data_IF_415921359583
#
_entry.id   IF_415921359583
#
_cell.length_a   1.000
_cell.length_b   1.000
_cell.length_c   1.000
_cell.angle_alpha   90.00
_cell.angle_beta   90.00
_cell.angle_gamma   90.00
#
_symmetry.space_group_name_H-M   'P 1'
#
loop_
_entity.id
_entity.type
_entity.pdbx_description
1 polymer ?
#
# COMPACT_ATOMS: atom_id res chain seq x y z
N UNK A 1 -14.99 0.45 -16.15
CA UNK A 1 -14.11 1.76 -16.11
C UNK A 1 -12.51 0.82 -16.09
N UNK A 2 -11.97 1.30 -16.21
CA UNK A 2 -10.01 0.54 -16.25
C UNK A 2 -9.64 1.73 -15.02
N UNK A 3 -9.13 0.78 -13.93
CA UNK A 3 -8.69 1.80 -12.78
C UNK A 3 -6.78 1.54 -12.98
N UNK A 4 -6.34 2.08 -13.29
CA UNK A 4 -4.78 2.95 -13.30
C UNK A 4 -3.98 2.41 -12.57
N UNK A 5 -2.86 2.03 -12.64
CA UNK A 5 -1.68 1.56 -11.90
C UNK A 5 -0.96 2.44 -11.87
N UNK A 6 -0.05 3.05 -10.93
CA UNK A 6 1.27 3.77 -10.99
C UNK A 6 2.46 3.07 -11.40
N UNK A 7 3.21 3.76 -12.18
CA UNK A 7 4.42 2.85 -13.11
C UNK A 7 5.62 2.35 -11.88
N UNK A 8 5.44 2.92 -10.92
CA UNK A 8 6.52 3.24 -9.71
C UNK A 8 6.27 1.37 -9.09
N UNK A 9 5.13 1.31 -8.69
CA UNK A 9 4.76 0.14 -8.65
C UNK A 9 5.51 -1.17 -9.21
N UNK A 10 6.07 -1.23 -10.15
CA UNK A 10 6.55 -2.22 -10.96
C UNK A 10 7.74 -1.53 -11.10
N UNK A 11 8.60 -0.28 -11.04
CA UNK A 11 9.92 0.42 -11.07
C UNK A 11 10.51 -0.16 -9.31
N UNK A 12 9.92 -0.12 -8.71
CA UNK A 12 10.27 -0.09 -6.59
C UNK A 12 10.06 -1.93 -6.97
N UNK A 13 9.54 -2.04 -7.48
CA UNK A 13 8.93 -3.96 -7.11
C UNK A 13 10.47 -4.77 -7.45
N UNK A 14 10.88 -5.18 -5.95
CA UNK A 14 12.11 -6.58 -6.29
C UNK A 14 11.85 -7.06 -7.47
N UNK A 15 13.35 -7.88 -7.59
CA UNK A 15 13.71 -9.17 -8.99
C UNK A 15 13.72 -10.33 -8.22
N UNK A 16 12.92 -10.80 -8.92
CA UNK A 16 13.10 -12.63 -8.71
C UNK A 16 14.71 -13.01 -9.65
N UNK A 17 15.12 -14.03 -8.75
CA UNK A 17 16.14 -15.17 -9.57
C UNK A 17 16.00 -14.63 -11.21
N UNK A 18 14.89 -14.86 -12.06
CA UNK A 18 15.11 -15.37 -13.28
C UNK A 18 14.94 -14.04 -13.96
N UNK A 19 14.46 -12.61 -13.15
CA UNK A 19 14.94 -11.67 -13.60
C UNK A 19 13.80 -10.88 -14.25
N UNK A 20 12.53 -11.64 -13.68
CA UNK A 20 11.06 -11.26 -13.83
C UNK A 20 10.77 -10.58 -12.12
N UNK A 21 9.72 -9.35 -12.05
CA UNK A 21 9.50 -7.94 -10.73
C UNK A 21 8.67 -9.33 -10.05
N UNK A 22 8.73 -8.69 -8.66
CA UNK A 22 7.71 -9.50 -7.76
C UNK A 22 6.45 -9.73 -8.26
N UNK A 23 6.27 -11.42 -8.36
CA UNK A 23 4.79 -12.18 -8.95
C UNK A 23 3.72 -11.19 -8.12
N UNK A 24 3.58 -10.93 -6.88
CA UNK A 24 2.08 -10.11 -6.25
C UNK A 24 2.02 -8.90 -7.51
N UNK A 25 3.45 -8.48 -7.75
CA UNK A 25 2.77 -6.94 -9.06
C UNK A 25 2.90 -7.57 -10.15
N UNK A 26 3.21 -8.68 -10.65
CA UNK A 26 3.27 -9.04 -12.29
C UNK A 26 1.54 -9.77 -11.94
N UNK A 27 0.86 -10.20 -11.29
CA UNK A 27 -0.56 -10.85 -10.96
C UNK A 27 -1.34 -9.53 -11.04
N UNK A 28 -1.14 -8.85 -10.05
CA UNK A 28 -1.91 -7.61 -10.14
C UNK A 28 -2.14 -6.69 -10.98
N UNK A 29 -1.06 -6.08 -11.80
CA UNK A 29 -0.85 -5.06 -12.91
C UNK A 29 -0.91 -5.87 -13.74
N UNK A 30 -1.58 -5.19 -15.12
CA UNK A 30 -1.11 -5.42 -16.75
C UNK A 30 -0.93 -4.16 -17.29
N UNK A 31 -0.46 -3.85 -18.40
CA UNK A 31 -0.48 -2.78 -19.56
C UNK A 31 -1.70 -2.78 -19.71
N UNK A 32 -2.16 -1.31 -20.09
CA UNK A 32 -3.64 -0.93 -20.76
C UNK A 32 -3.20 -1.46 -22.03
N UNK A 33 -4.26 -1.95 -22.39
CA UNK A 33 -4.80 -2.18 -23.83
C UNK A 33 -5.93 -1.10 -24.15
N UNK A 34 -5.72 -0.52 -24.92
CA UNK A 34 -6.96 0.67 -25.86
C UNK A 34 -6.55 1.83 -25.24
N UNK A 35 -7.81 2.43 -26.39
CA UNK A 35 -7.46 3.92 -26.09
C UNK A 35 -7.45 5.06 -25.02
N UNK A 36 -7.14 5.88 -24.43
CA UNK A 36 -6.78 6.22 -23.07
C UNK A 36 -8.56 6.73 -22.80
N UNK A 37 -8.55 6.50 -20.82
CA UNK A 37 -9.92 6.71 -20.83
C UNK A 37 -10.09 8.44 -20.62
N UNK A 38 -11.11 8.82 -21.28
CA UNK A 38 -11.49 10.36 -20.87
C UNK A 38 -12.44 10.46 -19.99
N UNK A 39 -12.28 11.22 -18.75
CA UNK A 39 -12.99 11.49 -17.52
C UNK A 39 -13.53 12.90 -17.65
N UNK A 40 -14.81 13.19 -17.95
CA UNK A 40 -15.19 15.00 -18.12
C UNK A 40 -14.31 15.69 -19.18
N UNK A 41 -13.71 14.93 -20.29
CA UNK A 41 -13.14 15.03 -21.58
C UNK A 41 -11.95 15.08 -21.34
N UNK A 42 -11.17 14.87 -20.33
CA UNK A 42 -9.77 15.04 -20.01
C UNK A 42 -9.03 13.58 -20.63
N UNK A 43 -8.54 13.36 -21.09
CA UNK A 43 -7.36 12.00 -21.26
C UNK A 43 -6.94 11.77 -20.09
N UNK A 44 -7.05 10.84 -19.26
CA UNK A 44 -6.28 10.22 -18.27
C UNK A 44 -4.78 9.21 -18.80
N UNK A 45 -3.89 9.64 -19.34
CA UNK A 45 -2.95 8.98 -19.77
C UNK A 45 -2.05 8.11 -18.89
N UNK A 46 -2.79 6.62 -18.86
CA UNK A 46 -1.88 5.52 -17.98
C UNK A 46 -1.80 4.58 -18.88
N UNK A 47 -0.54 4.02 -18.56
CA UNK A 47 0.34 2.59 -19.20
C UNK A 47 -0.24 1.68 -18.30
N UNK A 48 -0.85 1.53 -17.26
CA UNK A 48 -0.68 -0.09 -15.71
C UNK A 48 -2.08 0.34 -15.82
N UNK A 49 -2.48 -0.51 -15.34
CA UNK A 49 -3.78 -1.18 -14.78
C UNK A 49 -3.91 -2.44 -13.91
N UNK A 50 -4.83 -2.06 -12.68
CA UNK A 50 -4.99 -3.00 -12.01
C UNK A 50 -5.56 -4.67 -12.73
N UNK A 51 -5.34 -5.67 -12.44
CA UNK A 51 -6.46 -6.84 -12.85
C UNK A 51 -7.10 -6.79 -11.67
N UNK A 52 -6.94 -7.10 -10.30
CA UNK A 52 -7.70 -7.47 -9.16
C UNK A 52 -9.45 -6.66 -9.39
N UNK A 53 -9.99 -7.99 -8.78
CA UNK A 53 -11.35 -7.40 -8.66
C UNK A 53 -12.40 -6.98 -9.68
N UNK A 54 -11.53 -7.47 -10.96
CA UNK A 54 -12.33 -7.45 -12.24
C UNK A 54 -12.64 -8.94 -12.39
N UNK A 55 -13.63 -8.95 -13.42
CA UNK A 55 -14.09 -10.37 -14.22
C UNK A 55 -13.92 -9.62 -15.74
N UNK A 56 -12.93 -10.64 -16.37
CA UNK A 56 -12.76 -10.39 -18.13
C UNK A 56 -12.61 -8.86 -18.17
N UNK A 57 -11.66 -7.95 -17.26
CA UNK A 57 -11.34 -6.38 -17.36
C UNK A 57 -12.86 -5.89 -17.16
N UNK A 58 -13.58 -6.14 -16.63
CA UNK A 58 -14.91 -5.46 -16.09
C UNK A 58 -14.76 -4.67 -14.60
N UNK A 59 -15.55 -4.13 -14.18
CA UNK A 59 -15.86 -4.07 -12.67
C UNK A 59 -16.89 -5.55 -12.05
N UNK A 60 -16.50 -6.14 -11.19
CA UNK A 60 -17.70 -7.31 -11.00
C UNK A 60 -18.30 -7.07 -9.45
N UNK A 61 -19.29 -6.70 -9.21
CA UNK A 61 -19.79 -6.55 -8.24
C UNK A 61 -20.02 -7.59 -7.39
N UNK A 62 -19.57 -9.28 -8.00
CA UNK A 62 -19.90 -10.08 -7.07
C UNK A 62 -18.76 -10.36 -6.18
N UNK A 63 -17.65 -9.70 -7.06
CA UNK A 63 -16.25 -10.54 -6.61
C UNK A 63 -15.66 -10.31 -4.87
N UNK A 64 -15.21 -11.29 -4.80
CA UNK A 64 -15.06 -10.71 -3.40
C UNK A 64 -13.85 -10.22 -2.67
N UNK A 65 -14.10 -9.42 -1.50
CA UNK A 65 -12.81 -8.79 -1.46
C UNK A 65 -12.76 -8.77 -0.33
N UNK A 66 -11.31 -9.69 -0.02
CA UNK A 66 -10.82 -9.89 1.37
C UNK A 66 -10.88 -9.10 2.48
N UNK A 67 -11.62 -9.27 3.82
CA UNK A 67 -11.00 -8.05 4.84
C UNK A 67 -10.04 -8.82 5.37
N UNK A 68 -9.52 -9.97 5.55
CA UNK A 68 -8.19 -10.28 5.94
C UNK A 68 -7.58 -11.52 5.08
N UNK A 69 -6.48 -11.54 4.90
CA UNK A 69 -5.64 -12.88 4.18
C UNK A 69 -4.56 -13.40 4.99
N UNK A 70 -4.29 -14.23 4.22
CA UNK A 70 -3.53 -15.51 5.10
C UNK A 70 -1.90 -14.70 4.70
N UNK A 71 -1.54 -14.18 3.85
CA UNK A 71 0.08 -13.34 3.79
C UNK A 71 0.00 -12.46 4.78
N UNK A 72 -1.31 -11.46 5.25
CA UNK A 72 -1.63 -10.33 6.27
C UNK A 72 -1.23 -10.78 7.95
N UNK A 73 -1.96 -12.37 7.75
CA UNK A 73 -1.28 -12.78 9.23
C UNK A 73 -0.58 -13.33 9.43
N UNK A 74 0.13 -13.74 8.42
CA UNK A 74 2.21 -13.96 8.88
C UNK A 74 2.67 -12.66 9.00
N UNK A 75 2.14 -11.98 7.99
CA UNK A 75 3.11 -10.60 8.39
C UNK A 75 3.00 -9.89 9.60
N UNK A 76 1.94 -9.92 9.76
CA UNK A 76 1.52 -9.47 11.24
C UNK A 76 1.74 -10.09 12.83
N UNK A 77 2.25 -11.25 12.11
CA UNK A 77 2.73 -12.67 13.28
C UNK A 77 4.12 -12.07 13.29
N UNK A 78 4.94 -12.09 12.18
CA UNK A 78 6.06 -11.14 11.10
C UNK A 78 6.32 -10.18 12.46
N UNK A 79 5.89 -9.11 12.38
CA UNK A 79 5.81 -7.87 13.18
C UNK A 79 5.44 -7.84 14.52
N UNK A 80 4.64 -9.07 15.25
CA UNK A 80 4.86 -9.06 16.90
C UNK A 80 6.08 -9.95 17.14
N UNK A 81 6.72 -11.45 16.41
CA UNK A 81 7.26 -11.54 16.94
C UNK A 81 8.86 -11.21 16.97
N UNK A 82 8.76 -9.97 15.90
CA UNK A 82 10.02 -9.24 15.95
C UNK A 82 10.03 -8.39 17.39
N UNK A 83 9.25 -7.73 17.67
CA UNK A 83 9.54 -6.80 18.39
C UNK A 83 9.00 -7.81 20.17
N UNK A 84 8.44 -8.86 19.98
CA UNK A 84 8.33 -9.85 21.33
C UNK A 84 9.88 -10.48 21.92
N UNK A 85 11.03 -10.02 20.84
CA UNK A 85 12.30 -10.88 21.01
C UNK A 85 12.54 -11.97 20.09
N UNK A 86 11.10 -12.64 19.59
CA UNK A 86 10.92 -13.79 18.81
C UNK A 86 11.31 -13.93 17.22
N UNK A 87 12.57 -12.76 17.15
CA UNK A 87 12.90 -12.36 15.86
C UNK A 87 13.27 -13.38 14.74
N UNK A 88 14.06 -14.85 15.15
CA UNK A 88 14.29 -15.76 13.96
C UNK A 88 12.87 -16.72 13.65
N UNK A 89 11.59 -16.40 14.29
CA UNK A 89 10.00 -16.54 13.83
C UNK A 89 9.45 -15.39 13.02
N UNK A 90 9.80 -14.20 13.04
CA UNK A 90 9.97 -13.17 12.47
C UNK A 90 10.32 -13.16 11.25
N UNK A 91 11.37 -13.42 10.65
CA UNK A 91 12.32 -14.09 9.53
C UNK A 91 11.81 -14.73 9.05
N UNK A 92 11.35 -16.42 9.43
CA UNK A 92 10.29 -17.25 8.92
C UNK A 92 9.46 -17.21 8.42
N UNK A 93 8.54 -16.26 9.38
CA UNK A 93 7.47 -15.89 8.50
C UNK A 93 7.36 -14.70 7.59
N UNK A 94 8.60 -13.48 7.71
CA UNK A 94 8.62 -12.73 6.27
C UNK A 94 9.19 -13.66 5.08
N UNK A 95 9.74 -14.54 5.10
CA UNK A 95 10.43 -15.01 4.27
C UNK A 95 9.88 -15.98 3.65
N UNK A 96 8.74 -16.34 4.50
CA UNK A 96 7.39 -17.54 3.81
C UNK A 96 6.74 -16.54 2.96
N UNK A 97 6.34 -15.89 3.08
CA UNK A 97 5.65 -14.68 2.18
C UNK A 97 6.00 -14.51 1.14
N UNK A 98 7.61 -13.45 1.25
CA UNK A 98 8.49 -13.13 0.65
C UNK A 98 8.66 -14.25 -0.51
N UNK A 99 9.23 -15.25 -0.65
CA UNK A 99 9.69 -16.59 -1.23
C UNK A 99 8.20 -17.24 -1.54
N UNK A 100 7.16 -17.35 -1.15
CA UNK A 100 5.94 -17.97 -1.41
C UNK A 100 5.00 -17.15 -2.81
N UNK A 101 5.11 -16.00 -2.19
CA UNK A 101 4.12 -15.05 -2.75
C UNK A 101 4.62 -14.44 -3.69
N UNK A 102 5.52 -13.46 -3.21
CA UNK A 102 6.77 -12.59 -4.89
C UNK A 102 7.69 -13.63 -5.66
N UNK A 103 8.19 -15.09 -5.41
CA UNK A 103 8.78 -15.41 -5.89
C UNK A 103 10.14 -14.81 -5.97
N UNK A 104 10.54 -14.07 -4.88
CA UNK A 104 11.48 -13.27 -4.29
C UNK A 104 12.61 -14.51 -3.55
N UNK A 105 13.59 -14.05 -4.04
CA UNK A 105 15.16 -14.72 -3.25
C UNK A 105 14.54 -14.16 -1.50
N UNK A 106 15.10 -15.20 -0.72
CA UNK A 106 14.94 -14.64 0.87
C UNK A 106 15.84 -12.89 1.17
N UNK A 107 15.04 -12.36 2.03
CA UNK A 107 15.34 -11.22 2.35
C UNK A 107 17.02 -11.52 3.29
N UNK A 108 17.76 -10.61 3.23
CA UNK A 108 18.89 -10.44 3.71
C UNK A 108 18.67 -9.98 5.62
N UNK A 109 17.68 -9.42 5.82
CA UNK A 109 17.97 -9.34 7.46
C UNK A 109 18.26 -10.63 7.87
N UNK A 110 18.66 -10.37 8.98
CA UNK A 110 19.17 -11.27 10.25
C UNK A 110 18.44 -11.09 11.15
N UNK A 111 18.55 -11.78 12.44
CA UNK A 111 18.11 -11.71 13.57
C UNK A 111 19.07 -10.19 14.09
N UNK A 112 20.24 -10.10 13.89
CA UNK A 112 21.03 -8.93 14.66
C UNK A 112 20.67 -7.57 13.91
N UNK A 113 20.09 -7.46 12.42
CA UNK A 113 19.62 -6.39 12.06
C UNK A 113 19.27 -5.32 12.72
N UNK A 114 19.00 -3.79 12.47
CA UNK A 114 18.51 -2.92 13.20
C UNK A 114 16.58 -3.16 12.99
N UNK A 115 16.11 -2.47 14.00
CA UNK A 115 14.49 -2.78 13.30
C UNK A 115 13.88 -2.01 12.53
N UNK A 116 14.59 -0.91 12.29
CA UNK A 116 14.54 -0.25 10.91
C UNK A 116 14.49 -0.54 9.76
N UNK A 117 15.66 -1.69 10.17
CA UNK A 117 15.62 -2.63 8.45
C UNK A 117 14.79 -3.69 8.52
N UNK A 118 14.11 -4.03 9.43
CA UNK A 118 13.35 -5.35 9.54
C UNK A 118 11.95 -4.57 8.94
N UNK A 119 12.03 -3.27 9.90
CA UNK A 119 10.73 -2.62 9.36
C UNK A 119 10.57 -2.08 7.85
N UNK A 120 11.70 -1.92 7.04
CA UNK A 120 11.66 -1.71 6.05
C UNK A 120 11.55 -2.54 4.84
N UNK A 121 11.54 -3.96 5.43
CA UNK A 121 11.53 -5.12 4.94
C UNK A 121 9.73 -5.57 4.76
N UNK A 122 9.31 -5.78 6.22
CA UNK A 122 8.69 -5.81 6.51
C UNK A 122 7.53 -4.89 5.80
N UNK A 123 7.32 -3.18 5.44
CA UNK A 123 6.67 -2.67 4.81
C UNK A 123 6.56 -2.87 3.22
N UNK A 124 7.51 -3.66 2.73
CA UNK A 124 8.00 -3.97 1.35
C UNK A 124 6.89 -5.00 1.30
N UNK A 125 7.09 -6.02 2.31
CA UNK A 125 5.84 -7.26 1.95
C UNK A 125 4.64 -6.76 2.44
N UNK A 126 4.03 -6.25 3.11
CA UNK A 126 3.39 -5.34 3.00
C UNK A 126 2.20 -4.89 1.98
N UNK A 127 3.22 -3.89 1.56
CA UNK A 127 2.73 -3.08 0.46
C UNK A 127 2.57 -4.15 -1.15
N UNK A 128 3.08 -5.06 -0.93
CA UNK A 128 3.02 -5.92 -2.34
C UNK A 128 1.72 -6.85 -1.65
N UNK A 129 1.84 -7.51 -0.73
CA UNK A 129 0.68 -8.72 -0.19
C UNK A 129 -0.32 -8.31 -0.06
N UNK A 130 -0.58 -7.09 -0.17
CA UNK A 130 -2.10 -5.94 -0.20
C UNK A 130 -1.87 -4.81 -1.46
N UNK A 131 -0.96 -5.01 -2.27
CA UNK A 131 -1.21 -4.14 -3.61
C UNK A 131 -3.08 -4.10 -4.03
N UNK A 132 -3.47 -2.84 -3.99
CA UNK A 132 -4.70 -2.53 -4.31
C UNK A 132 -5.76 -3.12 -3.51
N UNK A 133 -5.74 -3.53 -2.23
CA UNK A 133 -6.61 -4.35 -1.34
C UNK A 133 -7.40 -3.67 -0.45
N UNK A 134 -6.37 -3.24 1.24
CA UNK A 134 -7.05 -2.83 1.61
C UNK A 134 -6.46 -1.20 2.40
N UNK A 135 -5.97 -0.95 1.60
CA UNK A 135 -5.10 0.83 1.42
C UNK A 135 -4.31 0.69 2.83
N UNK A 136 -3.35 -0.34 2.97
CA UNK A 136 -2.57 -0.62 4.21
C UNK A 136 -1.57 0.87 3.82
N UNK A 137 -1.01 0.82 2.73
CA UNK A 137 0.52 1.33 2.68
C UNK A 137 0.67 2.63 3.43
N UNK A 138 -0.84 3.48 3.32
CA UNK A 138 -0.49 4.94 3.67
C UNK A 138 -0.87 4.40 5.62
N UNK A 139 -1.43 3.75 6.01
CA UNK A 139 -1.57 3.67 7.24
C UNK A 139 -0.20 2.82 8.06
N UNK A 140 -0.09 1.93 7.48
CA UNK A 140 1.67 1.29 7.62
C UNK A 140 2.62 2.20 7.84
N UNK A 141 3.13 3.12 6.78
CA UNK A 141 3.82 3.93 6.69
C UNK A 141 3.45 5.03 8.43
N UNK A 142 2.46 5.14 8.19
CA UNK A 142 2.11 6.05 9.39
C UNK A 142 2.27 6.02 10.61
N UNK A 143 1.87 4.33 10.91
CA UNK A 143 2.45 3.63 12.22
C UNK A 143 4.01 3.58 12.80
N UNK A 144 4.28 3.86 11.13
CA UNK A 144 6.20 3.63 11.94
C UNK A 144 6.84 5.07 11.52
N UNK A 145 5.91 6.23 11.59
CA UNK A 145 6.33 7.31 10.75
C UNK A 145 7.31 7.65 9.89
N UNK A 146 6.96 6.74 8.61
CA UNK A 146 7.50 6.69 7.62
C UNK A 146 6.73 7.32 6.39
N UNK A 147 5.77 8.03 6.57
CA UNK A 147 4.96 8.79 5.45
C UNK A 147 5.85 9.36 4.51
N UNK A 148 7.26 9.79 4.65
CA UNK A 148 8.21 10.18 3.69
C UNK A 148 9.32 9.79 3.13
N UNK A 149 8.42 7.97 3.04
CA UNK A 149 8.86 7.12 2.14
C UNK A 149 7.92 6.76 0.79
N UNK A 150 6.82 7.23 1.30
CA UNK A 150 5.74 7.77 0.08
C UNK A 150 5.97 8.93 -0.79
N UNK A 151 6.26 8.54 -1.99
CA UNK A 151 6.66 9.80 -3.04
C UNK A 151 5.51 10.82 -3.24
N UNK A 152 4.67 12.06 -3.18
CA UNK A 152 3.71 12.96 -3.30
C UNK A 152 3.54 12.27 -5.17
N UNK A 153 2.62 12.00 -5.19
CA UNK A 153 1.45 11.86 -6.80
C UNK A 153 1.72 13.09 -7.74
N UNK A 154 2.27 14.29 -6.94
CA UNK A 154 2.17 15.45 -7.58
C UNK A 154 2.97 16.84 -7.08
N UNK A 155 3.77 17.87 -8.36
CA UNK A 155 5.24 18.12 -7.94
C UNK A 155 4.25 19.59 -6.97
N UNK A 156 4.80 19.76 -5.64
CA UNK A 156 4.49 20.41 -5.01
C UNK A 156 2.98 19.78 -3.84
N UNK A 157 2.82 18.31 -4.05
CA UNK A 157 1.72 17.54 -3.25
C UNK A 157 2.35 16.89 -1.99
N UNK A 158 1.72 17.03 -1.13
CA UNK A 158 1.89 16.66 -0.25
C UNK A 158 1.41 15.23 0.42
N UNK A 159 2.15 13.80 1.51
CA UNK A 159 0.99 12.78 1.91
C UNK A 159 0.71 13.22 3.05
N UNK A 160 -0.59 13.42 3.55
CA UNK A 160 -1.15 13.78 4.69
C UNK A 160 -1.04 12.92 5.63
N UNK A 161 -0.83 13.38 6.57
CA UNK A 161 -0.73 12.38 8.33
C UNK A 161 -1.53 12.19 9.15
N UNK A 162 -3.26 12.66 8.91
CA UNK A 162 -4.51 12.44 9.19
C UNK A 162 -5.26 12.37 8.37
N UNK A 163 -6.48 11.19 8.34
CA UNK A 163 -7.77 11.77 7.15
C UNK A 163 -8.02 13.42 7.61
N UNK A 164 -8.22 14.36 6.33
CA UNK A 164 -9.55 15.13 6.71
C UNK A 164 -10.80 15.01 7.10
N UNK A 165 -11.32 16.18 8.28
CA UNK A 165 -12.86 16.16 8.53
C UNK A 165 -13.03 16.77 7.42
N UNK A 166 -14.02 16.10 6.85
CA UNK A 166 -14.96 17.30 5.71
C UNK A 166 -15.57 18.85 6.46
N UNK A 167 -15.86 19.70 5.92
CA UNK A 167 -16.39 20.78 6.77
C UNK A 167 -17.59 20.60 7.20
N UNK A 168 -18.77 19.85 6.12
CA UNK A 168 -20.02 19.79 6.26
C UNK A 168 -20.10 19.32 8.14
N UNK A 169 -19.18 18.56 8.45
CA UNK A 169 -19.24 17.88 9.75
C UNK A 169 -19.11 18.55 10.84
N UNK A 170 -17.79 19.78 10.35
CA UNK A 170 -17.59 20.89 11.58
C UNK A 170 -18.78 21.91 11.55
N UNK A 171 -19.53 22.58 10.32
CA UNK A 171 -20.68 23.04 10.50
C UNK A 171 -21.38 21.89 11.27
N UNK A 172 -22.09 20.85 10.77
CA UNK A 172 -23.10 20.12 11.48
C UNK A 172 -23.05 20.19 13.38
N UNK A 173 -21.36 20.07 14.07
CA UNK A 173 -21.20 20.27 15.10
C UNK A 173 -21.13 21.72 15.88
N UNK A 174 -21.42 22.87 14.80
CA UNK A 174 -20.86 23.91 15.30
C UNK A 174 -19.44 24.40 15.70
N UNK A 175 -18.59 23.56 15.26
CA UNK A 175 -17.13 23.62 15.23
C UNK A 175 -16.52 24.57 14.14
N UNK A 176 -15.84 25.22 14.86
CA UNK A 176 -14.77 25.93 13.30
C UNK A 176 -13.97 25.46 12.65
N UNK A 177 -13.60 25.38 11.27
CA UNK A 177 -12.34 24.61 11.03
C UNK A 177 -11.21 25.13 11.43
N UNK A 178 -10.21 24.32 11.15
CA UNK A 178 -9.07 24.64 11.21
C UNK A 178 -8.09 24.10 10.11
N UNK A 179 -6.96 24.53 10.17
CA UNK A 179 -6.05 23.61 8.71
C UNK A 179 -4.96 23.35 9.82
N UNK A 180 -4.34 22.19 10.06
CA UNK A 180 -2.97 21.59 10.77
C UNK A 180 -2.50 21.27 9.39
N UNK A 181 -1.23 21.84 9.03
CA UNK A 181 -0.51 21.84 8.32
C UNK A 181 -1.08 21.75 6.76
N UNK A 182 -1.69 20.23 5.96
CA UNK A 182 -2.31 21.22 4.88
C UNK A 182 -4.15 20.21 4.93
N UNK A 183 -4.74 19.96 6.10
CA UNK A 183 -5.66 19.28 6.57
C UNK A 183 -6.59 20.16 7.21
N UNK A 184 -7.77 20.20 6.61
CA UNK A 184 -8.97 21.25 6.93
C UNK A 184 -9.45 20.10 8.49
N UNK A 185 -9.46 20.34 9.82
CA UNK A 185 -10.17 19.55 10.51
C UNK A 185 -11.00 20.62 12.00
N UNK A 186 -12.15 20.06 12.46
CA UNK A 186 -12.61 21.06 13.42
C UNK A 186 -11.43 21.29 14.71
N UNK A 187 -12.53 22.81 15.23
CA UNK A 187 -11.47 23.33 16.30
C UNK A 187 -12.99 23.31 17.64
N UNK A 188 -12.76 22.87 19.13
CA UNK A 188 -11.59 22.42 19.39
C UNK A 188 -11.65 20.89 18.58
N UNK A 189 -10.02 20.19 18.43
CA UNK A 189 -9.95 18.53 18.25
C UNK A 189 -10.23 17.92 19.90
N UNK A 190 -11.38 17.88 19.95
CA UNK A 190 -12.01 17.02 21.17
C UNK A 190 -11.49 15.72 20.59
N UNK A 191 -10.48 15.01 21.26
CA UNK A 191 -10.36 13.54 20.67
C UNK A 191 -11.47 12.69 21.38
#
# INVERSE_FOLDING_TARGET
STFFALTDNIADADTQTNGLKDERVRTKIAPVEGVPQILGGISIPGELKFTVFFSNGAADANHPIPIIKNEELLLLRAEASWFTGAKGNALIDLNNVRQNSGLLPADTITTASSDGAFITALLYERRYSLLWEQGTRWIDARRFGRLSTIPPAVTDGNVPDVMPVPSTECDARNLSTTTIGDVVTCTPLSP
#
